data_IF_660151324732
#
_entry.id   IF_660151324732
#
_cell.length_a   1.000
_cell.length_b   1.000
_cell.length_c   1.000
_cell.angle_alpha   90.00
_cell.angle_beta   90.00
_cell.angle_gamma   90.00
#
_symmetry.space_group_name_H-M   'P 1'
#
loop_
_entity.id
_entity.type
_entity.pdbx_description
1 polymer ?
#
# COMPACT_ATOMS: atom_id res chain seq x y z
N UNK A 1 6.19 -1.23 -19.64
CA UNK A 1 7.09 -0.59 -18.55
C UNK A 1 6.29 -1.21 -16.91
N UNK A 2 7.01 -0.41 -15.78
CA UNK A 2 7.08 -0.74 -14.56
C UNK A 2 6.11 0.30 -13.42
N UNK A 3 5.31 -0.08 -12.68
CA UNK A 3 4.29 0.90 -12.11
C UNK A 3 4.41 0.10 -9.95
N UNK A 4 4.95 1.27 -9.55
CA UNK A 4 4.18 1.47 -8.02
C UNK A 4 3.39 2.21 -7.50
N UNK A 5 2.06 1.30 -7.53
CA UNK A 5 0.69 1.94 -7.05
C UNK A 5 0.54 2.04 -5.55
N UNK A 6 0.72 3.21 -5.05
CA UNK A 6 0.68 3.52 -3.64
C UNK A 6 -0.78 3.58 -3.24
N UNK A 7 -2.18 3.37 -2.92
CA UNK A 7 -3.00 3.64 -1.95
C UNK A 7 -3.22 4.34 -0.86
N UNK A 8 -3.83 5.55 -0.88
CA UNK A 8 -3.92 6.72 -0.04
C UNK A 8 -3.27 6.98 0.82
N UNK A 9 -2.72 7.88 0.68
CA UNK A 9 -1.27 7.93 1.94
C UNK A 9 -1.84 9.19 2.72
N UNK A 10 -2.83 8.87 3.10
CA UNK A 10 -3.76 10.33 4.03
C UNK A 10 -3.25 9.98 5.28
N UNK A 11 -3.50 11.49 6.13
CA UNK A 11 -2.94 11.44 7.65
C UNK A 11 -3.91 10.49 8.50
N UNK A 12 -5.70 10.54 8.60
CA UNK A 12 -6.08 9.80 8.90
C UNK A 12 -6.22 8.02 8.79
N UNK A 13 -5.31 7.62 7.86
CA UNK A 13 -4.79 6.42 8.10
C UNK A 13 -3.89 6.21 8.92
N UNK A 14 -2.79 7.26 8.30
CA UNK A 14 -1.28 6.94 9.08
C UNK A 14 -1.29 6.73 10.72
N UNK A 15 -2.64 8.05 11.14
CA UNK A 15 -2.50 8.29 12.52
C UNK A 15 -3.04 6.98 13.23
N UNK A 16 -4.26 6.77 12.50
CA UNK A 16 -5.07 5.11 13.16
C UNK A 16 -3.62 4.40 13.53
N UNK A 17 -2.22 4.34 12.70
CA UNK A 17 -1.57 2.92 12.89
C UNK A 17 -0.79 3.81 13.47
N UNK A 18 -0.47 4.78 13.82
CA UNK A 18 0.27 5.58 14.85
C UNK A 18 0.28 5.56 16.49
N UNK A 19 -1.41 5.93 16.70
CA UNK A 19 -1.93 6.26 18.07
C UNK A 19 -2.38 4.93 18.71
N UNK A 20 -1.08 4.13 18.52
CA UNK A 20 -0.87 3.18 19.61
C UNK A 20 1.05 3.82 20.77
N UNK A 21 0.57 4.08 21.51
CA UNK A 21 1.35 5.00 22.32
C UNK A 21 3.04 4.20 22.28
N UNK A 22 2.92 2.79 21.91
CA UNK A 22 4.08 2.26 21.28
C UNK A 22 5.12 2.09 20.23
N UNK A 23 4.45 3.03 19.54
CA UNK A 23 5.63 3.97 18.20
C UNK A 23 6.57 4.23 18.02
N UNK A 24 6.08 5.16 18.96
CA UNK A 24 6.81 6.41 19.65
C UNK A 24 8.35 5.93 20.38
N UNK A 25 8.46 4.93 21.10
CA UNK A 25 9.33 4.54 22.56
C UNK A 25 10.28 3.69 21.65
N UNK A 26 10.08 3.03 20.27
CA UNK A 26 11.01 1.97 19.68
C UNK A 26 12.06 2.55 18.52
N UNK A 27 11.90 3.64 18.66
CA UNK A 27 13.31 4.12 17.45
C UNK A 27 12.21 4.20 15.75
N UNK A 28 11.25 4.22 15.70
CA UNK A 28 10.83 4.52 14.51
C UNK A 28 11.20 5.59 13.75
N UNK A 29 11.21 5.34 12.58
CA UNK A 29 11.81 6.32 11.57
C UNK A 29 11.07 6.64 10.00
N UNK A 30 10.15 7.74 9.93
CA UNK A 30 8.86 8.02 9.41
C UNK A 30 9.25 8.02 7.63
N UNK A 31 10.51 9.03 8.03
CA UNK A 31 11.81 9.15 6.78
C UNK A 31 12.07 8.00 5.98
N UNK A 32 12.38 6.98 6.77
CA UNK A 32 12.28 5.27 6.14
C UNK A 32 11.55 5.03 5.40
N UNK A 33 10.14 5.31 4.90
CA UNK A 33 9.58 5.00 4.26
C UNK A 33 9.90 5.11 2.80
N UNK A 34 9.99 6.75 2.45
CA UNK A 34 10.21 6.75 1.18
C UNK A 34 11.50 6.78 0.99
N UNK A 35 12.66 6.49 1.60
CA UNK A 35 13.84 5.69 1.33
C UNK A 35 13.60 4.15 0.79
N UNK A 36 12.43 3.60 1.36
CA UNK A 36 12.15 2.35 1.28
C UNK A 36 11.70 2.35 -0.06
N UNK A 37 10.89 3.14 -0.92
CA UNK A 37 10.07 3.12 -2.20
C UNK A 37 11.17 3.57 -3.05
N UNK A 38 12.24 4.48 -2.85
CA UNK A 38 13.57 4.92 -3.54
C UNK A 38 14.20 3.76 -3.77
N UNK A 39 14.49 2.96 -2.96
CA UNK A 39 15.61 1.71 -2.67
C UNK A 39 14.64 0.82 -3.78
N UNK A 40 13.41 0.42 -3.20
CA UNK A 40 12.27 -0.64 -4.43
C UNK A 40 12.56 -0.37 -5.55
N UNK A 41 11.75 0.86 -6.18
CA UNK A 41 11.04 0.97 -6.74
C UNK A 41 11.53 2.25 -7.78
N UNK A 42 12.02 3.15 -7.68
CA UNK A 42 12.50 4.63 -7.99
C UNK A 42 13.83 4.35 -8.29
N UNK A 43 15.20 3.51 -7.94
CA UNK A 43 16.23 3.51 -8.48
C UNK A 43 15.84 2.28 -9.45
N UNK A 44 14.90 1.16 -9.37
CA UNK A 44 14.46 0.04 -10.38
C UNK A 44 13.59 0.54 -11.68
N UNK A 45 13.11 1.88 -11.87
CA UNK A 45 12.67 2.30 -13.01
C UNK A 45 11.14 2.11 -13.05
N UNK A 46 10.79 1.88 -11.61
CA UNK A 46 9.20 1.96 -11.50
C UNK A 46 8.69 3.52 -11.76
N UNK A 47 7.75 3.50 -12.58
CA UNK A 47 6.69 4.90 -11.93
C UNK A 47 5.97 5.13 -10.70
N UNK A 48 5.80 5.59 -10.28
CA UNK A 48 5.33 6.12 -8.91
C UNK A 48 3.99 6.40 -9.04
N UNK A 49 2.51 5.90 -9.00
CA UNK A 49 1.61 6.22 -8.77
C UNK A 49 1.11 6.27 -7.76
N UNK A 50 0.52 7.82 -6.80
CA UNK A 50 -0.08 7.70 -5.62
C UNK A 50 -1.74 8.09 -6.05
N UNK A 51 -2.03 7.34 -5.03
CA UNK A 51 -3.75 7.08 -5.58
C UNK A 51 -4.63 7.94 -4.13
N UNK A 52 -5.33 8.75 -4.76
CA UNK A 52 -5.90 9.73 -3.34
C UNK A 52 -7.52 9.70 -3.16
N UNK A 53 -8.26 9.96 -2.13
CA UNK A 53 -9.10 10.59 -2.14
C UNK A 53 -9.24 11.50 -3.07
N UNK A 54 -10.81 11.98 -3.31
CA UNK A 54 -10.95 12.89 -4.27
C UNK A 54 -11.14 14.26 -3.35
N UNK A 55 -11.24 15.52 -4.31
CA UNK A 55 -11.89 16.68 -3.78
C UNK A 55 -13.32 16.16 -3.66
N UNK A 56 -13.39 17.00 -2.58
CA UNK A 56 -15.36 17.02 -2.20
C UNK A 56 -16.02 17.40 -3.51
N UNK A 57 -15.26 18.44 -3.96
CA UNK A 57 -16.48 19.33 -4.89
C UNK A 57 -16.34 18.51 -6.68
N UNK A 58 -15.23 18.13 -6.64
CA UNK A 58 -14.93 17.08 -8.29
C UNK A 58 -13.56 15.93 -7.71
N UNK A 59 -14.76 14.99 -8.52
CA UNK A 59 -14.06 13.36 -8.27
C UNK A 59 -13.13 13.27 -8.79
N UNK A 60 -12.92 13.93 -9.86
CA UNK A 60 -11.61 13.84 -10.77
C UNK A 60 -10.40 14.58 -10.26
N UNK A 61 -10.47 15.37 -9.58
CA UNK A 61 -9.10 16.24 -8.96
C UNK A 61 -8.86 14.98 -7.44
N UNK A 62 -7.54 15.01 -7.50
CA UNK A 62 -7.27 14.31 -5.90
C UNK A 62 -7.33 15.54 -4.59
N UNK A 63 -7.76 14.85 -3.60
CA UNK A 63 -7.57 15.90 -2.54
C UNK A 63 -6.38 15.89 -1.98
N UNK A 64 -5.34 17.04 -2.20
CA UNK A 64 -3.92 16.78 -1.90
C UNK A 64 -3.89 17.06 0.13
N UNK A 65 -4.46 18.16 0.09
CA UNK A 65 -4.88 18.59 1.32
C UNK A 65 -4.80 17.52 3.10
N UNK A 66 -5.05 16.39 2.42
CA UNK A 66 -5.09 15.12 3.41
C UNK A 66 -3.83 14.38 3.77
N UNK A 67 -2.84 14.85 2.70
CA UNK A 67 -1.64 13.81 2.33
C UNK A 67 -1.03 13.96 3.92
N UNK A 68 -0.12 12.93 4.34
CA UNK A 68 0.78 12.79 5.24
C UNK A 68 2.08 12.62 4.76
N UNK A 69 2.78 13.67 6.22
CA UNK A 69 4.13 14.01 5.91
C UNK A 69 4.82 13.29 5.52
N UNK A 70 4.39 11.93 6.15
CA UNK A 70 5.95 10.95 6.45
C UNK A 70 5.85 10.09 4.68
N UNK A 71 4.78 10.40 3.69
CA UNK A 71 5.37 10.47 2.01
C UNK A 71 5.80 11.54 1.49
N UNK A 72 6.40 10.86 1.03
CA UNK A 72 7.42 11.80 -0.09
C UNK A 72 7.04 11.78 -1.03
N UNK A 73 6.14 12.44 -1.78
CA UNK A 73 6.25 12.55 -3.32
C UNK A 73 7.17 13.43 -3.86
N UNK A 74 7.73 12.91 -4.87
CA UNK A 74 8.78 13.49 -5.66
C UNK A 74 8.21 13.66 -7.09
N UNK A 75 9.11 15.16 -7.00
CA UNK A 75 9.20 15.51 -8.57
C UNK A 75 8.98 13.92 -9.76
N UNK A 76 7.83 14.49 -10.27
CA UNK A 76 8.10 12.76 -11.77
C UNK A 76 6.96 11.60 -11.06
N UNK A 77 7.16 11.84 -9.90
CA UNK A 77 5.75 10.76 -9.40
C UNK A 77 4.07 11.41 -9.97
N UNK A 78 3.79 10.50 -10.53
CA UNK A 78 2.08 10.24 -10.78
C UNK A 78 1.14 10.24 -9.49
N UNK A 79 -0.14 11.24 -9.02
CA UNK A 79 -1.32 11.57 -8.33
C UNK A 79 -2.27 11.23 -9.32
N UNK A 80 -3.08 10.16 -8.24
CA UNK A 80 -4.51 10.25 -9.11
C UNK A 80 -5.65 10.11 -8.24
N UNK A 81 -6.38 10.75 -8.52
CA UNK A 81 -8.27 10.68 -7.61
C UNK A 81 -8.61 9.19 -8.19
N UNK A 82 -9.11 8.48 -6.84
CA UNK A 82 -9.75 7.34 -6.80
C UNK A 82 -11.23 7.65 -7.27
N UNK A 83 -11.63 8.84 -7.14
CA UNK A 83 -13.05 8.97 -8.17
C UNK A 83 -14.41 9.38 -6.86
N UNK A 84 -14.02 8.48 -5.75
CA UNK A 84 -14.96 9.26 -4.18
C UNK A 84 -14.40 10.12 -3.46
N UNK A 85 -14.66 10.94 -2.51
CA UNK A 85 -14.11 11.74 -1.56
C UNK A 85 -14.08 10.68 -0.41
N UNK A 86 -12.84 11.51 0.64
CA UNK A 86 -12.80 10.24 2.07
C UNK A 86 -14.52 10.32 2.87
N UNK A 87 -14.61 11.65 2.84
CA UNK A 87 -15.99 12.05 3.66
C UNK A 87 -17.12 10.99 2.97
N UNK A 88 -17.22 11.23 1.71
CA UNK A 88 -18.44 9.66 1.36
C UNK A 88 -18.09 8.59 1.49
N UNK A 89 -16.99 7.90 1.25
CA UNK A 89 -16.26 6.87 1.50
C UNK A 89 -16.55 6.69 2.93
N UNK A 90 -16.33 7.12 3.89
CA UNK A 90 -16.32 7.13 5.48
C UNK A 90 -17.98 7.01 6.13
N UNK A 91 -18.85 8.49 5.55
CA UNK A 91 -20.02 8.50 6.11
C UNK A 91 -21.38 7.68 5.01
N UNK A 92 -20.91 7.32 3.87
CA UNK A 92 -21.37 6.47 3.13
C UNK A 92 -21.34 4.55 2.78
N UNK A 93 -20.05 5.07 3.53
CA UNK A 93 -19.52 3.21 2.63
C UNK A 93 -19.58 3.11 1.13
N UNK A 94 -19.13 4.77 0.34
CA UNK A 94 -18.81 4.29 -0.87
C UNK A 94 -17.24 4.08 -1.30
N UNK A 95 -17.29 2.71 -1.89
CA UNK A 95 -16.30 1.96 -2.27
C UNK A 95 -15.38 2.71 -3.41
N UNK A 96 -14.57 3.30 -3.45
CA UNK A 96 -13.36 3.85 -4.53
C UNK A 96 -13.47 2.50 -5.92
N UNK A 97 -13.61 2.46 -7.42
CA UNK A 97 -13.51 1.62 -8.15
C UNK A 97 -12.38 1.14 -8.46
N UNK A 98 -12.12 -0.31 -8.60
CA UNK A 98 -11.03 -0.87 -8.85
C UNK A 98 -10.24 -0.50 -10.36
N UNK A 99 -11.59 -0.52 -11.39
CA UNK A 99 -11.70 -0.40 -12.92
C UNK A 99 -11.46 1.07 -12.80
N UNK A 100 -11.74 1.72 -12.17
CA UNK A 100 -11.83 3.43 -12.56
C UNK A 100 -10.40 3.54 -11.92
N UNK A 101 -10.01 3.12 -11.02
CA UNK A 101 -8.85 3.56 -10.95
C UNK A 101 -7.55 3.26 -11.81
N UNK A 102 -7.68 1.95 -11.84
CA UNK A 102 -6.24 1.06 -13.07
C UNK A 102 -6.70 1.96 -14.22
N UNK A 103 -8.01 2.67 -15.00
CA UNK A 103 -7.99 2.82 -15.91
C UNK A 103 -7.21 4.42 -16.22
N UNK A 104 -6.64 4.83 -15.34
CA UNK A 104 -5.55 5.94 -15.00
C UNK A 104 -4.01 5.81 -15.23
N UNK A 105 -3.83 4.08 -15.74
CA UNK A 105 -2.71 3.75 -15.66
C UNK A 105 -2.19 3.53 -16.75
N UNK A 106 -1.12 3.49 -17.82
CA UNK A 106 -1.17 3.44 -18.69
C UNK A 106 -0.98 2.22 -19.44
N UNK A 107 -1.43 1.01 -20.89
CA UNK A 107 -1.20 -0.13 -20.72
C UNK A 107 0.17 -0.82 -20.95
N UNK A 108 0.32 -1.79 -21.36
CA UNK A 108 1.26 -2.53 -21.24
C UNK A 108 2.51 -2.45 -20.29
N UNK A 109 1.64 -2.67 -19.01
CA UNK A 109 2.43 -2.52 -16.88
C UNK A 109 3.05 -4.25 -17.58
N UNK A 110 4.57 -4.04 -17.44
CA UNK A 110 5.11 -5.24 -17.30
C UNK A 110 4.92 -5.72 -16.23
N UNK A 111 5.45 -4.72 -14.64
CA UNK A 111 4.89 -5.53 -13.68
C UNK A 111 4.11 -4.15 -12.68
N UNK A 112 3.06 -4.33 -12.10
CA UNK A 112 2.29 -3.84 -11.04
C UNK A 112 2.79 -4.55 -9.65
N UNK A 113 3.58 -3.30 -8.84
CA UNK A 113 3.67 -3.63 -7.79
C UNK A 113 2.59 -2.66 -6.62
N UNK A 114 1.73 -3.15 -5.93
CA UNK A 114 0.80 -2.47 -4.83
C UNK A 114 0.83 -2.34 -3.78
N UNK A 115 1.13 -0.96 -2.97
CA UNK A 115 0.81 -0.77 -1.49
C UNK A 115 -0.03 -0.02 -0.91
N UNK A 116 -0.05 0.75 0.30
CA UNK A 116 -0.80 1.80 0.42
C UNK A 116 -1.84 0.98 1.59
N UNK A 117 -2.86 1.75 1.86
CA UNK A 117 -3.80 1.36 2.59
C UNK A 117 -5.43 0.56 2.12
N UNK A 118 -5.89 -0.14 2.50
CA UNK A 118 -5.69 -1.04 3.44
C UNK A 118 -5.07 -2.56 2.88
N UNK A 119 -4.03 -2.93 3.67
CA UNK A 119 -3.99 -4.49 2.91
C UNK A 119 -4.92 -5.53 2.31
N UNK A 120 -5.55 -5.50 3.51
CA UNK A 120 -6.82 -6.71 3.14
C UNK A 120 -8.06 -6.17 2.53
N UNK A 121 -8.13 -4.82 2.16
CA UNK A 121 -9.61 -4.36 1.64
C UNK A 121 -9.12 -3.96 0.35
N UNK A 122 -8.73 -2.65 0.40
CA UNK A 122 -8.36 -1.44 -0.89
C UNK A 122 -7.35 -1.97 -1.61
N UNK A 123 -5.76 -2.32 -1.09
CA UNK A 123 -5.14 -3.21 -1.51
C UNK A 123 -5.59 -4.42 -2.44
N UNK A 124 -5.77 -5.55 -1.76
CA UNK A 124 -6.25 -6.70 -2.22
C UNK A 124 -7.53 -6.76 -3.36
N UNK A 125 -8.36 -5.83 -3.38
CA UNK A 125 -9.44 -5.30 -4.34
C UNK A 125 -8.69 -4.84 -5.43
N UNK A 126 -7.62 -3.88 -5.68
CA UNK A 126 -7.08 -3.23 -7.05
C UNK A 126 -6.10 -4.55 -7.19
N UNK A 127 -5.28 -4.72 -6.48
CA UNK A 127 -4.23 -5.91 -6.99
C UNK A 127 -4.78 -7.44 -7.47
N UNK A 128 -6.00 -7.75 -7.17
CA UNK A 128 -6.96 -8.53 -7.77
C UNK A 128 -7.00 -8.30 -8.98
N UNK A 129 -7.91 -7.05 -9.24
CA UNK A 129 -8.42 -6.13 -10.39
C UNK A 129 -7.61 -6.31 -11.05
N UNK A 130 -6.55 -5.82 -11.05
CA UNK A 130 -5.53 -5.66 -12.02
C UNK A 130 -4.65 -7.49 -12.35
N UNK A 131 -4.51 -8.03 -11.67
CA UNK A 131 -3.96 -9.87 -11.64
C UNK A 131 -5.12 -10.18 -12.70
N UNK A 132 -6.78 -10.20 -12.60
CA UNK A 132 -7.33 -10.84 -13.39
C UNK A 132 -7.92 -9.63 -14.68
N UNK A 133 -7.46 -9.08 -14.78
CA UNK A 133 -7.49 -8.63 -15.93
C UNK A 133 -5.73 -8.63 -16.92
N UNK A 134 -5.07 -9.70 -16.40
CA UNK A 134 -3.79 -10.37 -17.13
C UNK A 134 -2.67 -9.67 -17.09
N UNK A 135 -2.50 -8.07 -15.93
CA UNK A 135 -1.01 -7.69 -15.70
C UNK A 135 -0.91 -8.31 -14.64
N UNK A 136 0.56 -8.56 -14.35
CA UNK A 136 1.41 -9.14 -13.82
C UNK A 136 1.59 -8.29 -12.37
N UNK A 137 1.19 -8.68 -11.14
CA UNK A 137 0.73 -7.75 -10.36
C UNK A 137 1.29 -8.47 -8.86
N UNK A 138 2.00 -7.78 -8.15
CA UNK A 138 2.00 -7.77 -6.33
C UNK A 138 1.81 -7.46 -5.35
N UNK A 139 1.77 -7.48 -4.20
CA UNK A 139 1.38 -6.38 -3.13
C UNK A 139 2.92 -6.50 -2.43
N UNK A 140 3.36 -5.45 -2.21
CA UNK A 140 4.54 -5.18 -1.45
C UNK A 140 3.80 -5.04 -0.19
N UNK A 141 3.87 -6.01 0.49
CA UNK A 141 3.37 -5.90 2.31
C UNK A 141 4.01 -4.99 3.32
N UNK A 142 5.13 -4.73 2.54
CA UNK A 142 5.92 -3.74 3.31
C UNK A 142 6.16 -2.40 3.22
N UNK A 143 4.99 -2.20 2.27
CA UNK A 143 4.69 -0.87 2.02
C UNK A 143 3.03 -0.42 1.94
N UNK A 144 2.59 -1.39 2.82
CA UNK A 144 1.40 -1.19 3.26
C UNK A 144 0.66 -0.39 5.01
N UNK A 145 -0.06 -0.38 5.32
CA UNK A 145 0.16 -0.59 6.84
C UNK A 145 0.70 -1.11 7.35
N UNK A 146 1.33 -2.69 7.21
CA UNK A 146 1.82 -3.33 7.57
C UNK A 146 3.43 -3.04 8.03
N UNK A 147 3.80 -1.58 7.32
CA UNK A 147 5.05 -0.88 7.36
C UNK A 147 5.37 -0.47 8.85
N UNK A 148 3.85 0.64 9.66
CA UNK A 148 3.93 0.60 11.03
C UNK A 148 4.06 -0.42 11.86
N UNK A 149 3.32 -1.38 11.70
CA UNK A 149 3.49 -2.43 12.44
C UNK A 149 4.83 -2.89 12.75
N UNK A 150 5.45 -3.60 11.44
CA UNK A 150 6.82 -4.80 11.52
C UNK A 150 7.40 -3.39 11.82
N UNK A 151 7.83 -2.33 11.68
CA UNK A 151 8.96 -1.21 12.15
C UNK A 151 8.99 -1.04 13.12
N UNK A 152 7.87 -1.10 14.27
CA UNK A 152 7.55 -1.32 15.56
C UNK A 152 7.92 -2.29 16.37
N UNK A 153 7.55 -3.02 16.05
CA UNK A 153 7.59 -4.65 16.60
C UNK A 153 8.97 -5.81 15.97
N UNK A 154 9.27 -5.46 15.29
CA UNK A 154 10.47 -6.21 14.34
C UNK A 154 11.70 -5.32 14.27
N UNK A 155 11.69 -3.93 14.37
CA UNK A 155 12.64 -3.39 13.76
C UNK A 155 12.79 -2.97 12.45
N UNK A 156 13.83 -2.60 11.76
CA UNK A 156 13.93 -2.07 10.20
C UNK A 156 13.85 -2.82 9.12
N UNK A 157 12.78 -2.63 8.64
CA UNK A 157 12.52 -3.23 7.10
C UNK A 157 13.54 -2.95 5.87
N UNK A 158 14.07 -4.27 5.77
CA UNK A 158 15.22 -4.52 5.07
C UNK A 158 14.88 -3.59 3.85
N UNK A 159 15.79 -2.65 2.80
CA UNK A 159 15.88 -2.34 1.77
C UNK A 159 15.58 -2.84 0.51
N UNK A 160 16.43 -4.15 0.47
CA UNK A 160 16.31 -5.30 -0.62
C UNK A 160 15.93 -6.59 0.35
N UNK A 161 14.70 -6.95 -0.03
CA UNK A 161 14.70 -8.76 0.64
C UNK A 161 14.79 -9.84 -0.26
N UNK A 162 15.81 -10.55 0.18
CA UNK A 162 16.29 -11.97 -0.73
C UNK A 162 15.23 -12.72 0.02
N UNK A 163 14.56 -12.63 1.21
CA UNK A 163 13.82 -13.61 2.15
C UNK A 163 12.83 -12.73 2.61
N UNK A 164 11.01 -13.54 2.37
CA UNK A 164 10.10 -13.12 3.07
C UNK A 164 10.64 -12.98 4.65
N UNK A 165 10.42 -11.54 5.67
CA UNK A 165 10.10 -11.57 6.92
C UNK A 165 8.60 -12.27 7.26
N UNK A 166 7.85 -12.29 7.17
CA UNK A 166 6.00 -11.89 7.01
C UNK A 166 5.99 -13.09 7.52
N UNK A 167 6.27 -14.57 7.86
CA UNK A 167 6.32 -15.56 8.35
C UNK A 167 7.03 -15.04 10.03
N UNK A 168 7.74 -14.42 9.68
CA UNK A 168 8.02 -13.98 11.16
C UNK A 168 7.11 -13.30 12.04
N UNK A 169 6.65 -12.35 11.08
CA UNK A 169 5.71 -11.32 11.69
C UNK A 169 4.18 -12.32 12.23
N UNK A 170 4.13 -13.38 11.28
CA UNK A 170 3.04 -13.81 12.04
C UNK A 170 3.36 -14.56 12.84
N UNK A 171 4.14 -15.50 12.85
CA UNK A 171 4.75 -16.50 14.17
C UNK A 171 4.72 -15.90 15.26
N UNK A 172 4.76 -14.79 15.53
CA UNK A 172 5.36 -14.45 16.73
C UNK A 172 3.67 -13.96 17.19
N UNK A 173 2.35 -14.00 16.36
CA UNK A 173 0.94 -14.51 16.93
C UNK A 173 0.75 -15.59 17.39
N UNK A 174 1.59 -16.64 16.97
CA UNK A 174 1.45 -17.87 17.33
C UNK A 174 1.20 -18.76 15.64
N UNK A 175 1.55 -19.96 15.62
CA UNK A 175 1.35 -20.69 14.57
C UNK A 175 -0.57 -20.53 13.98
N UNK A 176 -1.12 -20.56 14.78
CA UNK A 176 -2.58 -20.87 14.36
C UNK A 176 -2.54 -19.40 13.58
N UNK A 177 -2.09 -18.20 13.32
CA UNK A 177 -2.07 -16.77 12.65
C UNK A 177 -1.37 -16.80 11.55
N UNK A 178 -0.58 -17.86 11.34
CA UNK A 178 0.37 -18.40 10.13
C UNK A 178 -0.53 -18.92 9.56
N UNK A 179 -1.23 -20.20 10.25
CA UNK A 179 -2.08 -20.48 9.26
C UNK A 179 -3.12 -20.40 8.45
N UNK A 180 -4.19 -19.18 9.41
CA UNK A 180 -4.96 -18.24 9.23
C UNK A 180 -4.21 -17.28 7.94
N UNK A 181 -3.31 -16.66 8.17
CA UNK A 181 -2.43 -16.38 7.02
C UNK A 181 -2.48 -16.74 6.00
N UNK A 182 -1.97 -18.31 5.57
CA UNK A 182 -2.16 -19.46 4.40
C UNK A 182 -3.55 -19.44 4.06
N UNK A 183 -4.00 -19.64 4.67
CA UNK A 183 -5.68 -19.74 4.30
C UNK A 183 -6.33 -18.83 3.38
N UNK A 184 -6.01 -17.49 4.16
CA UNK A 184 -6.46 -16.56 3.32
C UNK A 184 -5.88 -16.21 2.00
N UNK A 185 -4.37 -16.68 2.17
CA UNK A 185 -3.68 -15.92 0.59
C UNK A 185 -3.40 -17.11 -0.51
N UNK A 186 -4.54 -18.60 0.05
CA UNK A 186 -4.29 -19.64 -1.20
C UNK A 186 -4.80 -19.35 -2.32
N UNK A 187 -5.71 -18.42 -2.58
CA UNK A 187 -6.35 -18.04 -3.72
C UNK A 187 -5.64 -16.60 -4.38
N UNK A 188 -4.76 -16.28 -3.30
CA UNK A 188 -4.69 -14.36 -3.80
C UNK A 188 -3.42 -14.94 -4.35
N UNK A 189 -2.74 -14.82 -5.84
CA UNK A 189 -1.71 -15.39 -5.98
C UNK A 189 -0.74 -13.60 -6.12
N UNK A 190 -1.08 -12.78 -6.34
CA UNK A 190 -0.40 -11.48 -5.64
C UNK A 190 -0.13 -11.04 -4.48
N UNK A 191 -0.13 -11.84 -3.71
CA UNK A 191 0.43 -11.84 -2.13
C UNK A 191 1.59 -13.28 -2.07
N UNK A 192 2.40 -12.65 -1.28
CA UNK A 192 3.65 -13.91 -0.89
C UNK A 192 3.38 -15.10 -0.06
N UNK A 193 3.36 -15.96 -0.78
CA UNK A 193 2.58 -17.12 -0.02
C UNK A 193 3.98 -17.33 0.69
N UNK A 194 3.24 -17.70 2.11
CA UNK A 194 3.75 -18.46 3.19
C UNK A 194 3.89 -19.70 3.55
N UNK A 195 5.64 -19.97 2.97
CA UNK A 195 6.08 -21.09 2.80
C UNK A 195 6.62 -21.71 4.54
#
# INVERSE_FOLDING_TARGET
>A
MKIFLFLYPIREYVDACLDQTFFLQNGYKPERFGRLIDARYRKRSYNIVWVLFSDQQDVTKPDLSQISEIFQIKQGDQIISCGVSFELHCSKWIYPDPKGILSHLPDGIEELAVGGFHQWDCVDKIARCAYDNGTPTRVDEDTTQFFFHITSTEGQIPFIRRRSTLRKSFARFGEHWVELARKSRKAKPWFEQLT
#
